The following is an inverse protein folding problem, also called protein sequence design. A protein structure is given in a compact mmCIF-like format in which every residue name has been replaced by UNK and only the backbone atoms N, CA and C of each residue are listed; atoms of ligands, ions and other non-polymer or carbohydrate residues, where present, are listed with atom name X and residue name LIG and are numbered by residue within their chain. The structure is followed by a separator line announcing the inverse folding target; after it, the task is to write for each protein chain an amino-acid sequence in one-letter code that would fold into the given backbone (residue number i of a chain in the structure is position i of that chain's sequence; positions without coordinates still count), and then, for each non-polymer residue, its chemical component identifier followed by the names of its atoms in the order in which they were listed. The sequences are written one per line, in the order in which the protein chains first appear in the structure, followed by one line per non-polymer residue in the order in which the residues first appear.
data_IF_241727582557
#
_entry.id   IF_241727582557
#
_cell.length_a   1.000
_cell.length_b   1.000
_cell.length_c   1.000
_cell.angle_alpha   90.00
_cell.angle_beta   90.00
_cell.angle_gamma   90.00
#
_symmetry.space_group_name_H-M   'P 1'
#
loop_
_entity.id
_entity.type
_entity.pdbx_description
1 polymer ?
#
# COMPACT_ATOMS: atom_id res chain seq x y z
N UNK A 1 16.99 1.28 -12.02
CA UNK A 1 14.73 0.86 -12.71
C UNK A 1 14.43 1.89 -12.74
N UNK A 2 14.20 2.54 -13.47
CA UNK A 2 13.46 4.17 -14.14
C UNK A 2 12.49 4.48 -13.04
N UNK A 3 11.62 3.77 -12.78
CA UNK A 3 10.20 3.99 -11.82
C UNK A 3 10.05 4.27 -10.48
N UNK A 4 11.54 3.53 -9.87
CA UNK A 4 11.68 4.08 -8.20
C UNK A 4 12.15 5.70 -8.07
N UNK A 5 12.68 5.85 -9.40
CA UNK A 5 13.50 7.40 -9.24
C UNK A 5 12.44 8.30 -9.63
N UNK A 6 11.61 8.23 -10.66
CA UNK A 6 10.34 8.76 -10.93
C UNK A 6 9.34 8.78 -9.93
N UNK A 7 9.03 7.58 -9.05
CA UNK A 7 7.99 7.12 -7.68
C UNK A 7 9.02 8.98 -6.45
N UNK A 8 10.42 8.54 -6.45
CA UNK A 8 10.83 9.50 -5.65
C UNK A 8 10.79 10.70 -6.26
N UNK A 9 11.17 11.28 -7.56
CA UNK A 9 10.91 12.46 -7.26
C UNK A 9 9.59 13.16 -7.75
N UNK A 10 8.74 12.43 -8.43
CA UNK A 10 7.36 12.94 -8.21
C UNK A 10 6.86 13.03 -6.51
N UNK A 11 6.99 12.15 -5.80
CA UNK A 11 7.17 12.39 -4.03
C UNK A 11 7.52 13.55 -3.16
N UNK A 12 9.06 13.59 -3.66
CA UNK A 12 10.09 14.82 -3.23
C UNK A 12 9.10 16.48 -3.62
N UNK A 13 8.59 16.47 -5.23
CA UNK A 13 8.54 17.42 -5.12
C UNK A 13 7.40 17.91 -4.84
N UNK A 14 6.24 17.08 -4.78
CA UNK A 14 4.60 17.43 -4.29
C UNK A 14 5.07 17.67 -2.48
N UNK A 15 6.12 17.17 -1.85
CA UNK A 15 6.32 17.16 -0.32
C UNK A 15 6.71 18.89 -0.18
N UNK A 16 7.47 19.16 -1.04
CA UNK A 16 7.82 20.62 -1.35
C UNK A 16 7.41 21.51 -1.72
N UNK A 17 5.63 21.45 -2.04
CA UNK A 17 4.70 22.31 -2.73
C UNK A 17 4.06 22.17 -1.13
N UNK A 18 4.31 21.10 -0.52
CA UNK A 18 3.30 21.65 0.91
C UNK A 18 4.31 22.50 1.55
N UNK A 19 4.97 22.50 1.66
CA UNK A 19 6.12 23.08 2.79
C UNK A 19 6.02 24.73 1.98
N UNK A 20 6.33 25.15 0.91
CA UNK A 20 5.54 26.05 0.27
C UNK A 20 4.27 26.76 0.45
N UNK A 21 3.18 25.85 0.70
CA UNK A 21 2.20 26.74 1.09
C UNK A 21 0.87 26.85 -0.07
N UNK A 22 1.45 26.56 -1.19
CA UNK A 22 1.39 26.42 -2.50
C UNK A 22 -0.69 26.40 -2.48
N UNK A 23 -1.17 26.31 -3.51
CA UNK A 23 -2.61 26.64 -3.55
C UNK A 23 -3.40 25.21 -3.97
N UNK A 24 -4.60 25.00 -4.12
CA UNK A 24 -4.83 23.48 -4.34
C UNK A 24 -3.94 22.53 -4.78
N UNK A 25 -3.12 22.26 -3.85
CA UNK A 25 -2.35 20.75 -4.33
C UNK A 25 -3.16 20.03 -4.72
N UNK A 26 -2.68 18.90 -5.97
CA UNK A 26 -2.82 17.65 -7.24
C UNK A 26 -2.19 16.43 -5.67
N UNK A 27 -3.38 15.82 -5.33
CA UNK A 27 -3.33 14.80 -4.70
C UNK A 27 -2.57 13.66 -4.98
N UNK A 28 -1.40 13.60 -4.08
CA UNK A 28 -0.36 12.58 -4.06
C UNK A 28 -0.70 11.00 -3.27
N UNK A 29 -1.03 10.04 -3.86
CA UNK A 29 -1.46 8.87 -2.98
C UNK A 29 -0.52 8.00 -2.07
N UNK A 30 0.87 8.51 -2.11
CA UNK A 30 2.21 8.50 -1.53
C UNK A 30 2.84 9.41 -0.62
N UNK A 31 1.77 10.58 -0.46
CA UNK A 31 1.62 11.75 0.75
C UNK A 31 1.17 11.58 1.90
N UNK A 32 2.12 11.72 3.00
CA UNK A 32 1.65 11.57 3.94
C UNK A 32 1.12 12.88 5.11
N UNK A 33 1.30 13.71 4.06
CA UNK A 33 0.51 15.02 4.56
C UNK A 33 -1.07 15.09 3.64
N UNK A 34 -1.08 14.77 2.74
CA UNK A 34 -2.38 14.11 2.22
C UNK A 34 -3.24 13.27 2.85
N UNK A 35 -2.36 11.96 2.92
CA UNK A 35 -3.40 11.01 3.77
C UNK A 35 -2.87 10.35 4.77
N UNK A 36 -2.94 11.72 5.99
CA UNK A 36 -2.21 11.25 7.80
C UNK A 36 -3.17 10.17 8.13
N UNK A 37 -1.98 9.28 9.28
CA UNK A 37 -2.62 8.32 9.33
C UNK A 37 -3.69 8.41 10.59
N UNK A 38 -4.81 8.56 10.44
CA UNK A 38 -5.78 8.52 11.54
C UNK A 38 -5.87 7.37 12.85
N UNK A 39 -5.84 6.38 12.48
CA UNK A 39 -6.16 5.11 13.06
C UNK A 39 -5.83 3.91 12.06
N UNK A 40 -4.90 3.23 13.32
CA UNK A 40 -3.67 2.06 12.97
C UNK A 40 -4.40 0.91 13.63
N UNK A 41 -5.56 0.23 12.36
CA UNK A 41 -5.93 -1.07 13.12
C UNK A 41 -4.61 -2.39 13.21
N UNK A 42 -5.07 -3.22 14.36
CA UNK A 42 -4.25 -4.28 15.14
C UNK A 42 -4.17 -5.19 13.77
N UNK A 43 -4.87 -5.58 12.95
CA UNK A 43 -4.76 -6.18 11.73
C UNK A 43 -4.14 -5.78 10.81
N UNK A 44 -4.12 -4.45 10.56
CA UNK A 44 -3.00 -3.82 9.29
C UNK A 44 -1.64 -3.86 10.04
N UNK A 45 -1.26 -3.76 11.26
CA UNK A 45 -0.36 -4.02 11.71
C UNK A 45 0.28 -5.26 11.44
N UNK A 46 0.06 -6.40 11.66
CA UNK A 46 0.22 -7.61 11.57
C UNK A 46 0.75 -7.90 10.25
N UNK A 47 -0.04 -7.39 8.95
CA UNK A 47 0.27 -7.15 7.84
C UNK A 47 1.16 -6.56 7.42
N UNK A 48 1.60 -5.47 8.08
CA UNK A 48 2.38 -4.91 7.73
C UNK A 48 3.93 -4.77 8.30
N UNK A 49 4.01 -5.94 9.54
CA UNK A 49 4.88 -6.92 10.02
C UNK A 49 5.59 -7.66 9.16
N UNK A 50 4.07 -8.43 8.19
CA UNK A 50 4.90 -9.29 7.73
C UNK A 50 5.11 -9.24 6.57
N UNK A 51 4.69 -7.95 5.90
CA UNK A 51 4.96 -7.44 4.54
C UNK A 51 6.43 -6.63 4.29
N UNK A 52 6.90 -6.30 5.72
CA UNK A 52 8.10 -5.64 6.05
C UNK A 52 9.02 -6.90 5.53
N UNK A 53 9.15 -8.06 6.50
CA UNK A 53 10.09 -9.06 6.16
C UNK A 53 10.22 -9.77 5.05
N UNK A 54 9.62 -9.51 3.54
CA UNK A 54 10.01 -9.82 2.17
C UNK A 54 10.11 -8.46 2.05
N UNK A 55 9.87 -7.15 2.34
CA UNK A 55 10.80 -6.31 1.68
C UNK A 55 10.62 -5.21 2.68
N UNK A 56 12.24 -4.70 3.05
CA UNK A 56 12.53 -3.95 3.75
C UNK A 56 12.90 -2.97 3.56
N UNK A 57 12.98 -2.51 1.84
CA UNK A 57 13.40 -0.83 1.48
C UNK A 57 11.61 -0.47 1.92
N UNK A 58 10.56 -0.81 1.94
CA UNK A 58 9.01 -0.88 2.74
C UNK A 58 8.77 -0.07 4.03
N UNK A 59 9.28 1.34 4.18
CA UNK A 59 9.38 1.87 5.40
C UNK A 59 8.23 2.54 5.81
N UNK A 60 7.26 3.57 5.27
CA UNK A 60 6.35 4.35 5.31
C UNK A 60 4.69 3.72 4.59
N UNK A 61 3.87 3.86 4.74
CA UNK A 61 2.24 3.54 4.78
C UNK A 61 1.62 4.90 5.24
N UNK A 62 0.65 5.37 4.49
CA UNK A 62 -0.22 6.34 4.82
C UNK A 62 -1.74 5.38 5.11
N UNK A 63 -2.91 6.79 5.45
CA UNK A 63 -4.17 6.29 5.40
C UNK A 63 -5.17 5.35 4.06
N UNK A 64 -4.17 5.90 2.86
CA UNK A 64 -4.56 4.83 1.67
C UNK A 64 -4.15 3.46 1.99
N UNK A 65 -3.05 3.31 2.09
CA UNK A 65 -2.23 1.77 2.22
C UNK A 65 -3.14 0.97 3.23
N UNK A 66 -3.53 1.57 4.20
CA UNK A 66 -4.15 1.22 5.44
C UNK A 66 -5.81 0.91 5.15
N UNK A 67 -6.33 1.41 4.14
CA UNK A 67 -7.93 1.54 4.07
C UNK A 67 -8.02 1.23 3.14
N UNK A 68 -6.76 0.66 1.92
CA UNK A 68 -6.89 -0.27 0.68
C UNK A 68 -6.50 -2.23 1.31
N UNK A 69 -5.78 -2.14 2.56
CA UNK A 69 -5.61 -3.51 2.90
C UNK A 69 -6.61 -3.92 3.61
N UNK A 70 -7.48 -3.01 4.36
CA UNK A 70 -8.60 -3.37 5.22
C UNK A 70 -9.80 -3.68 4.29
N UNK A 71 -9.52 -3.42 2.66
CA UNK A 71 -10.69 -3.27 1.35
C UNK A 71 -10.52 -4.70 1.12
N UNK A 72 -9.11 -5.02 1.28
CA UNK A 72 -8.52 -6.77 0.40
C UNK A 72 -9.03 -7.57 1.11
N UNK A 73 -9.09 -7.09 3.14
CA UNK A 73 -9.43 -8.30 4.01
C UNK A 73 -10.86 -8.27 3.84
N UNK A 74 -11.42 -7.29 3.96
CA UNK A 74 -13.32 -7.65 4.02
C UNK A 74 -14.08 -7.64 3.09
N UNK A 75 -12.78 -7.92 1.44
CA UNK A 75 -13.40 -8.66 0.31
C UNK A 75 -13.51 -10.09 0.20
N UNK A 76 -14.87 -10.12 -0.37
CA UNK A 76 -15.20 -11.89 -0.54
C UNK A 76 -14.36 -12.63 -1.17
N UNK A 77 -13.65 -14.01 -0.78
CA UNK A 77 -12.56 -14.18 -1.79
C UNK A 77 -12.91 -14.76 -2.85
N UNK A 78 -14.16 -15.26 -3.72
CA UNK A 78 -14.68 -14.90 -4.70
C UNK A 78 -14.55 -13.75 -5.92
N UNK A 79 -14.58 -13.12 -5.20
CA UNK A 79 -14.68 -11.50 -5.50
C UNK A 79 -13.20 -11.22 -5.87
N UNK A 80 -12.32 -11.03 -5.33
CA UNK A 80 -10.52 -11.06 -4.90
C UNK A 80 -10.45 -11.81 -5.94
N UNK A 81 -10.98 -13.33 -5.98
CA UNK A 81 -9.97 -14.27 -6.91
C UNK A 81 -10.49 -13.59 -8.80
N UNK A 82 -11.87 -13.03 -9.08
CA UNK A 82 -12.11 -12.88 -10.13
C UNK A 82 -11.99 -11.57 -10.36
N UNK A 83 -11.23 -10.75 -9.03
CA UNK A 83 -11.22 -9.19 -10.39
C UNK A 83 -9.21 -8.93 -9.95
N UNK A 84 -8.97 -10.01 -9.87
CA UNK A 84 -7.06 -10.29 -9.61
C UNK A 84 -6.55 -9.29 -10.72
N UNK A 85 -7.05 -9.40 -11.94
CA UNK A 85 -6.38 -9.12 -13.07
C UNK A 85 -6.97 -7.54 -13.40
N UNK A 86 -8.53 -7.60 -13.05
CA UNK A 86 -8.88 -6.62 -13.34
C UNK A 86 -10.53 -6.39 -12.72
N UNK A 87 -10.67 -4.97 -11.94
CA UNK A 87 -11.79 -4.60 -11.63
C UNK A 87 -11.33 -4.62 -10.08
N UNK A 88 -12.16 -4.18 -9.16
CA UNK A 88 -12.12 -4.09 -7.80
C UNK A 88 -10.62 -4.46 -6.90
N UNK A 89 -10.47 -5.65 -6.79
CA UNK A 89 -9.23 -6.11 -6.58
C UNK A 89 -7.83 -5.63 -6.57
N UNK A 90 -8.08 -5.69 -7.96
CA UNK A 90 -6.53 -5.08 -9.20
C UNK A 90 -6.61 -3.49 -8.87
N UNK A 91 -7.77 -2.67 -8.48
CA UNK A 91 -7.63 -1.12 -8.69
C UNK A 91 -7.43 -0.69 -7.09
N UNK A 92 -7.64 -1.81 -5.61
CA UNK A 92 -7.27 -1.74 -4.63
C UNK A 92 -5.42 -1.92 -4.91
N UNK A 93 -5.46 -2.90 -5.34
CA UNK A 93 -3.91 -3.39 -5.20
C UNK A 93 -2.84 -2.12 -5.72
N UNK A 94 -3.66 -1.77 -7.19
CA UNK A 94 -2.89 -0.17 -7.73
C UNK A 94 -2.80 0.72 -6.59
N UNK A 95 -3.63 1.08 -5.81
CA UNK A 95 -4.03 2.51 -4.83
C UNK A 95 -2.64 1.75 -3.54
N UNK A 96 -2.72 0.78 -3.44
CA UNK A 96 -1.70 0.11 -2.31
C UNK A 96 -0.27 -0.07 -2.68
N UNK A 97 -0.23 -0.43 -3.98
CA UNK A 97 1.08 -0.11 -4.73
C UNK A 97 1.73 1.32 -4.60
N UNK A 98 0.73 2.11 -5.08
CA UNK A 98 1.04 3.96 -5.29
C UNK A 98 1.28 4.60 -3.94
N UNK A 99 0.88 4.06 -2.95
CA UNK A 99 0.94 4.67 -1.71
C UNK A 99 1.80 4.42 -0.65
N UNK A 100 2.71 3.47 -0.68
CA UNK A 100 3.48 2.43 -0.06
C UNK A 100 5.09 3.26 -0.36
N UNK A 101 5.68 3.68 0.65
CA UNK A 101 7.17 4.24 -0.08
C UNK A 101 8.26 3.71 0.64
N UNK A 102 9.17 3.93 0.09
CA UNK A 102 10.29 3.04 -0.03
C UNK A 102 11.67 3.44 0.02
N UNK A 103 12.48 3.52 1.18
CA UNK A 103 13.74 3.98 1.40
C UNK A 103 15.16 3.99 0.62
N UNK A 104 14.89 2.87 -0.51
CA UNK A 104 15.86 2.83 -1.07
C UNK A 104 14.84 1.96 -2.20
N UNK A 105 15.90 1.65 -3.43
CA UNK A 105 15.10 0.70 -4.59
C UNK A 105 14.76 -0.79 -4.03
N UNK A 106 13.44 -0.94 -4.16
CA UNK A 106 13.08 -2.11 -3.26
C UNK A 106 14.14 -3.91 -4.34
N UNK A 107 14.00 -4.72 -3.83
CA UNK A 107 14.40 -5.74 -4.27
C UNK A 107 13.59 -6.45 -5.05
N UNK A 108 12.22 -6.38 -4.69
CA UNK A 108 11.06 -7.25 -5.22
C UNK A 108 10.73 -6.27 -6.38
N UNK A 109 10.45 -6.43 -7.68
CA UNK A 109 9.55 -5.90 -8.47
C UNK A 109 8.02 -5.97 -7.90
N UNK A 110 7.58 -4.99 -8.65
CA UNK A 110 6.20 -4.62 -8.71
C UNK A 110 5.02 -5.81 -8.82
N UNK A 111 5.21 -6.41 -9.54
CA UNK A 111 4.51 -7.51 -9.75
C UNK A 111 4.35 -8.86 -8.59
N UNK A 112 5.97 -8.79 -8.08
CA UNK A 112 6.40 -10.04 -6.83
C UNK A 112 6.01 -9.28 -6.11
N UNK A 113 5.90 -8.37 -5.19
CA UNK A 113 5.40 -7.36 -4.28
C UNK A 113 3.41 -7.50 -4.17
N UNK A 114 3.02 -7.60 -5.53
CA UNK A 114 1.61 -7.71 -5.67
C UNK A 114 1.08 -8.67 -5.15
N UNK A 115 1.91 -10.17 -5.21
CA UNK A 115 1.72 -11.24 -5.35
C UNK A 115 1.98 -11.47 -4.12
N UNK A 116 2.61 -10.44 -3.21
CA UNK A 116 3.17 -11.11 -2.05
C UNK A 116 2.17 -10.57 -0.72
N UNK A 117 1.58 -8.91 -1.32
CA UNK A 117 0.48 -8.70 -0.16
C UNK A 117 -0.44 -9.76 -0.26
N UNK A 118 -1.12 -10.19 -1.56
CA UNK A 118 -2.33 -10.73 -1.76
C UNK A 118 -2.24 -12.12 -0.76
N UNK A 119 -0.97 -13.12 -1.19
CA UNK A 119 -0.36 -13.91 0.36
C UNK A 119 -0.95 -13.79 1.31
N UNK A 120 -0.26 -12.69 1.88
CA UNK A 120 -0.23 -12.32 3.05
C UNK A 120 -1.79 -11.62 3.63
N UNK A 121 -2.48 -11.08 3.00
CA UNK A 121 -3.77 -10.95 3.09
C UNK A 121 -4.78 -12.38 2.84
N UNK A 122 -4.58 -13.20 2.09
CA UNK A 122 -4.77 -14.64 2.95
C UNK A 122 -4.71 -15.13 3.80
N UNK A 123 -3.77 -15.31 4.45
CA UNK A 123 -2.80 -15.70 5.30
C UNK A 123 -3.59 -15.00 6.92
N UNK A 124 -3.57 -13.49 6.76
CA UNK A 124 -4.32 -12.60 7.49
C UNK A 124 -5.96 -13.54 7.92
N UNK A 125 -6.50 -14.02 6.98
CA UNK A 125 -8.07 -14.32 6.68
C UNK A 125 -7.93 -15.38 7.47
N UNK A 126 -6.96 -16.70 6.99
CA UNK A 126 -6.98 -18.14 7.00
C UNK A 126 -6.71 -17.63 8.58
N UNK A 127 -6.32 -17.38 9.38
CA UNK A 127 -5.46 -17.10 10.71
C UNK A 127 -6.81 -16.31 11.72
N UNK A 128 -7.50 -15.21 11.01
CA UNK A 128 -8.39 -14.88 11.93
C UNK A 128 -9.51 -15.92 11.98
N UNK A 129 -9.75 -16.88 10.71
CA UNK A 129 -10.56 -17.50 10.85
C UNK A 129 -10.31 -18.78 11.73
N UNK A 130 -9.42 -19.23 12.35
CA UNK A 130 -8.92 -19.82 13.14
C UNK A 130 -8.74 -19.52 14.59
N UNK A 131 -8.76 -18.21 14.77
CA UNK A 131 -8.88 -17.85 16.08
C UNK A 131 -10.62 -17.39 16.45
N UNK A 132 -11.39 -17.78 15.78
CA UNK A 132 -12.43 -17.75 15.98
C UNK A 132 -13.24 -19.32 16.60
#
# INVERSE_FOLDING_TARGET
MEWYHQWENEYKTHKEEHELRTEELDECLSCELCYPIVNEPIVFKKFWDALFKFEDAIIIYNDVTIKGVLSLLSMDNSEREDTIHKGRCRDIMDRITESIRYRIQPKIKEKGLRAIILVIVRDCIERNLENE
#
